data_IF_343483202579
#
_entry.id   IF_343483202579
#
_cell.length_a   1.000
_cell.length_b   1.000
_cell.length_c   1.000
_cell.angle_alpha   90.00
_cell.angle_beta   90.00
_cell.angle_gamma   90.00
#
_symmetry.space_group_name_H-M   'P 1'
#
loop_
_entity.id
_entity.type
_entity.pdbx_description
1 polymer ?
#
# COMPACT_ATOMS: atom_id res chain seq x y z
N UNK A 1 21.28 15.44 -22.94
CA UNK A 1 21.12 14.61 -21.94
C UNK A 1 22.47 13.58 -21.49
N UNK A 2 23.63 14.29 -21.12
CA UNK A 2 24.50 13.19 -20.95
C UNK A 2 24.58 12.43 -19.74
N UNK A 3 24.66 11.06 -20.39
CA UNK A 3 24.21 9.56 -19.57
C UNK A 3 25.03 9.63 -18.42
N UNK A 4 24.47 9.31 -17.30
CA UNK A 4 25.11 9.05 -15.91
C UNK A 4 26.44 7.41 -16.31
N UNK A 5 27.66 7.86 -15.84
CA UNK A 5 28.46 6.14 -16.34
C UNK A 5 27.62 5.13 -15.36
N UNK A 6 27.94 4.13 -15.71
CA UNK A 6 27.11 2.71 -15.08
C UNK A 6 27.56 2.60 -13.76
N UNK A 7 28.84 2.44 -13.07
CA UNK A 7 29.21 2.81 -11.70
C UNK A 7 27.54 4.34 -10.90
N UNK A 8 27.68 5.47 -11.49
CA UNK A 8 26.90 6.22 -10.85
C UNK A 8 25.47 5.91 -11.01
N UNK A 9 25.36 5.45 -11.91
CA UNK A 9 23.67 4.73 -12.03
C UNK A 9 23.55 3.70 -11.02
N UNK A 10 24.11 2.63 -10.92
CA UNK A 10 24.02 1.81 -9.50
C UNK A 10 24.25 2.59 -8.09
N UNK A 11 24.94 3.48 -8.29
CA UNK A 11 25.56 4.16 -6.95
C UNK A 11 23.66 5.07 -6.61
N UNK A 12 22.74 5.28 -7.41
CA UNK A 12 22.10 6.00 -7.10
C UNK A 12 21.14 4.76 -6.92
N UNK A 13 20.77 3.66 -7.26
CA UNK A 13 19.90 2.95 -7.35
C UNK A 13 20.13 2.38 -6.12
N UNK A 14 21.06 2.24 -5.69
CA UNK A 14 21.14 1.55 -4.14
C UNK A 14 20.93 2.20 -3.08
N UNK A 15 21.29 3.85 -3.49
CA UNK A 15 20.98 4.79 -2.73
C UNK A 15 19.69 5.35 -2.21
N UNK A 16 18.50 4.95 -3.23
CA UNK A 16 17.20 5.37 -3.53
C UNK A 16 16.98 4.02 -2.35
N UNK A 17 17.37 3.04 -2.54
CA UNK A 17 16.87 1.60 -1.60
C UNK A 17 17.23 1.65 -0.29
N UNK A 18 18.80 1.87 0.04
CA UNK A 18 19.24 1.79 1.11
C UNK A 18 19.05 3.07 2.46
N UNK A 19 19.11 4.18 1.60
CA UNK A 19 19.19 5.96 1.90
C UNK A 19 20.97 6.00 2.31
N UNK A 20 21.59 5.03 2.45
CA UNK A 20 23.10 5.14 3.16
C UNK A 20 23.84 4.99 1.97
N UNK A 21 24.42 6.34 2.22
CA UNK A 21 25.63 6.98 1.15
C UNK A 21 26.89 5.51 1.15
N UNK A 22 27.56 5.90 2.44
CA UNK A 22 28.51 4.76 2.38
C UNK A 22 28.36 3.51 1.53
N UNK A 23 26.97 2.76 1.84
CA UNK A 23 26.82 1.48 1.86
C UNK A 23 27.11 1.29 0.16
N UNK A 24 25.49 2.50 -0.39
CA UNK A 24 25.52 2.20 -1.80
C UNK A 24 26.60 2.48 -2.68
N UNK A 25 27.89 3.36 -2.24
CA UNK A 25 28.93 3.71 -3.11
C UNK A 25 29.64 2.23 -3.10
N UNK A 26 29.63 1.40 -1.97
CA UNK A 26 30.26 0.19 -1.81
C UNK A 26 30.07 -0.99 -2.56
N UNK A 27 28.48 -1.17 -3.12
CA UNK A 27 27.29 -1.43 -3.51
C UNK A 27 27.83 -1.32 -5.11
N UNK A 28 28.48 0.06 -4.83
CA UNK A 28 28.14 0.47 -6.78
C UNK A 28 29.69 0.02 -7.20
N UNK A 29 30.48 -0.39 -6.23
CA UNK A 29 31.84 -0.97 -6.84
C UNK A 29 32.73 0.36 -6.69
N UNK A 30 32.53 1.05 -6.01
CA UNK A 30 33.76 2.16 -5.09
C UNK A 30 34.44 1.19 -4.45
N UNK A 31 35.49 2.17 -3.58
CA UNK A 31 36.47 1.43 -3.07
C UNK A 31 36.25 1.79 -1.70
N UNK A 32 36.19 0.75 -1.12
CA UNK A 32 35.33 0.93 0.57
C UNK A 32 36.12 1.87 1.52
N UNK A 33 37.36 2.28 1.21
CA UNK A 33 38.22 3.00 2.16
C UNK A 33 37.75 4.32 2.07
N UNK A 34 37.49 4.53 0.54
CA UNK A 34 36.69 6.41 0.17
C UNK A 34 35.43 5.95 0.06
N UNK A 35 34.82 4.99 0.49
CA UNK A 35 33.58 5.38 -0.05
C UNK A 35 32.33 6.05 0.43
N UNK A 36 32.72 6.76 1.39
CA UNK A 36 31.96 7.82 2.65
C UNK A 36 32.43 9.21 1.87
N UNK A 37 33.51 9.49 1.53
CA UNK A 37 34.01 10.72 0.37
C UNK A 37 33.35 10.68 -0.84
N UNK A 38 33.46 9.70 -1.35
CA UNK A 38 33.36 9.15 -2.69
C UNK A 38 31.51 9.29 -2.73
N UNK A 39 31.16 9.23 -2.04
CA UNK A 39 29.59 8.84 -2.05
C UNK A 39 29.09 10.27 -1.87
N UNK A 40 29.44 10.75 -1.13
CA UNK A 40 29.41 12.31 -0.75
C UNK A 40 29.56 13.41 -1.99
N UNK A 41 30.63 13.27 -2.30
CA UNK A 41 30.97 13.81 -3.84
C UNK A 41 29.95 13.36 -5.10
N UNK A 42 29.58 12.26 -4.98
CA UNK A 42 28.43 11.60 -5.64
C UNK A 42 26.87 12.53 -5.75
N UNK A 43 26.88 13.05 -4.68
CA UNK A 43 25.17 13.51 -4.01
C UNK A 43 25.59 15.04 -4.22
N UNK A 44 26.62 15.55 -4.63
CA UNK A 44 27.02 16.80 -4.85
C UNK A 44 26.96 16.93 -6.85
N UNK A 45 27.39 16.05 -7.19
CA UNK A 45 27.20 16.03 -8.46
C UNK A 45 25.80 15.97 -9.08
N UNK A 46 25.50 17.20 -9.91
CA UNK A 46 24.20 17.87 -10.53
C UNK A 46 23.58 16.42 -11.32
N UNK A 47 24.14 15.85 -12.13
CA UNK A 47 23.79 14.78 -12.85
C UNK A 47 22.86 13.83 -12.17
N UNK A 48 23.57 13.36 -11.05
CA UNK A 48 23.62 12.48 -9.95
C UNK A 48 22.22 12.48 -9.25
N UNK A 49 22.40 13.87 -8.64
CA UNK A 49 21.56 14.46 -7.92
C UNK A 49 19.84 15.11 -9.00
N UNK A 50 20.04 15.37 -10.06
CA UNK A 50 19.00 15.29 -11.05
C UNK A 50 18.22 13.86 -11.40
N UNK A 51 19.35 12.61 -11.54
CA UNK A 51 19.12 11.53 -11.74
C UNK A 51 17.94 10.49 -10.17
N UNK A 52 18.57 11.17 -8.96
CA UNK A 52 18.15 10.62 -7.71
C UNK A 52 16.31 11.23 -7.75
N UNK A 53 15.99 12.81 -8.50
CA UNK A 53 14.99 13.48 -8.91
C UNK A 53 14.22 12.38 -9.44
N UNK A 54 14.72 12.33 -10.95
CA UNK A 54 13.48 11.51 -11.70
C UNK A 54 13.45 10.23 -11.17
N UNK A 55 14.21 9.35 -10.33
CA UNK A 55 13.88 8.23 -9.82
C UNK A 55 12.79 8.20 -8.72
N UNK A 56 12.92 9.61 -8.04
CA UNK A 56 11.84 9.76 -6.62
C UNK A 56 10.65 10.02 -7.27
N UNK A 57 10.41 11.36 -8.30
CA UNK A 57 9.14 11.38 -8.97
C UNK A 57 8.38 10.17 -9.67
N UNK A 58 9.10 9.35 -10.45
CA UNK A 58 8.67 8.17 -10.97
C UNK A 58 8.24 6.81 -9.65
N UNK A 59 8.67 6.96 -8.76
CA UNK A 59 8.41 6.05 -7.62
C UNK A 59 6.93 6.74 -6.98
N UNK A 60 7.04 7.82 -6.74
CA UNK A 60 6.03 8.72 -6.74
C UNK A 60 4.64 8.60 -7.69
N UNK A 61 4.99 8.73 -8.70
CA UNK A 61 3.86 8.57 -9.92
C UNK A 61 3.22 7.01 -9.56
N UNK A 62 4.69 5.50 -9.36
CA UNK A 62 4.17 4.80 -9.47
C UNK A 62 3.36 4.40 -8.35
N UNK A 63 3.57 5.02 -6.99
CA UNK A 63 3.20 4.37 -5.57
C UNK A 63 1.93 5.62 -5.13
N UNK A 64 1.45 6.59 -5.84
CA UNK A 64 0.42 7.10 -5.44
C UNK A 64 -0.90 7.18 -6.93
N UNK A 65 -1.92 7.00 -6.28
CA UNK A 65 -2.68 7.19 -7.12
C UNK A 65 -3.15 8.51 -7.79
N UNK A 66 -3.05 8.46 -9.17
CA UNK A 66 -3.50 10.04 -9.81
C UNK A 66 -4.79 10.12 -9.52
N UNK A 67 -5.07 11.56 -9.62
CA UNK A 67 -6.64 11.93 -9.22
C UNK A 67 -7.88 11.55 -9.79
N UNK A 68 -7.51 11.51 -11.00
CA UNK A 68 -7.68 10.32 -11.87
C UNK A 68 -8.52 9.11 -11.17
N UNK A 69 -7.08 8.27 -10.59
CA UNK A 69 -7.51 6.72 -10.27
C UNK A 69 -8.23 6.80 -9.01
N UNK A 70 -7.99 7.65 -8.58
CA UNK A 70 -8.74 8.48 -7.16
C UNK A 70 -9.93 8.59 -6.59
N UNK A 71 -10.88 9.45 -8.04
CA UNK A 71 -12.17 9.64 -8.51
C UNK A 71 -12.53 8.62 -9.23
N UNK A 72 -12.11 7.41 -9.71
CA UNK A 72 -12.54 6.44 -10.25
C UNK A 72 -13.09 5.35 -9.12
N UNK A 73 -12.16 5.46 -8.40
CA UNK A 73 -12.37 4.66 -7.22
C UNK A 73 -13.30 5.34 -6.07
N UNK A 74 -13.29 6.55 -5.83
CA UNK A 74 -14.47 6.97 -4.99
C UNK A 74 -15.40 6.82 -5.86
N UNK A 75 -15.70 6.72 -7.22
CA UNK A 75 -16.99 6.86 -8.13
C UNK A 75 -17.46 5.36 -7.84
N UNK A 76 -16.63 4.20 -7.43
CA UNK A 76 -17.00 3.02 -7.34
C UNK A 76 -17.50 2.61 -6.03
N UNK A 77 -17.11 3.10 -5.39
CA UNK A 77 -17.41 2.95 -3.76
C UNK A 77 -19.21 3.63 -3.55
N UNK A 78 -19.06 4.86 -4.28
CA UNK A 78 -20.15 5.48 -4.14
C UNK A 78 -21.29 5.13 -4.97
N UNK A 79 -21.12 4.04 -6.11
CA UNK A 79 -21.82 3.33 -6.86
C UNK A 79 -22.55 1.98 -6.11
N UNK A 80 -22.05 1.92 -5.36
CA UNK A 80 -21.63 0.10 -4.66
C UNK A 80 -21.10 -0.73 -5.28
N UNK A 81 -20.56 -0.78 -6.17
CA UNK A 81 -20.26 -1.45 -7.32
C UNK A 81 -18.95 -2.68 -6.41
N UNK A 82 -18.19 -2.02 -5.32
CA UNK A 82 -17.53 -2.91 -4.20
C UNK A 82 -18.29 -2.69 -2.74
N UNK A 83 -18.38 -3.88 -2.58
CA UNK A 83 -19.08 -5.08 -1.47
C UNK A 83 -17.95 -5.09 -0.28
N UNK A 84 -18.35 -4.55 0.68
CA UNK A 84 -17.84 -5.72 2.20
C UNK A 84 -18.74 -6.51 2.72
N UNK A 85 -18.52 -7.74 3.42
CA UNK A 85 -19.01 -8.21 4.17
C UNK A 85 -19.20 -8.28 5.45
N UNK A 86 -20.64 -7.48 6.08
CA UNK A 86 -20.64 -7.48 7.52
C UNK A 86 -21.33 -7.92 8.40
N UNK A 87 -20.56 -8.59 9.34
CA UNK A 87 -21.52 -9.65 9.64
C UNK A 87 -22.42 -8.69 11.04
N UNK A 88 -23.64 -8.93 10.77
CA UNK A 88 -24.90 -7.87 11.56
C UNK A 88 -25.77 -9.44 12.49
N UNK A 89 -26.08 -9.26 14.10
CA UNK A 89 -26.87 -10.11 14.70
C UNK A 89 -28.04 -9.73 14.71
N UNK A 90 -28.93 -10.40 13.94
CA UNK A 90 -30.55 -10.33 14.24
C UNK A 90 -30.95 -11.53 15.04
N UNK A 91 -32.66 -11.07 15.13
CA UNK A 91 -33.43 -11.57 16.36
C UNK A 91 -33.93 -12.39 14.97
N UNK A 92 -34.30 -13.41 15.33
CA UNK A 92 -35.66 -14.24 14.70
C UNK A 92 -36.09 -15.79 15.58
N UNK A 93 -37.30 -15.33 15.31
CA UNK A 93 -38.17 -16.60 15.66
C UNK A 93 -38.22 -17.88 14.89
N UNK A 94 -38.29 -18.58 15.95
CA UNK A 94 -38.43 -19.84 15.83
C UNK A 94 -39.56 -20.39 16.61
N UNK A 95 -39.95 -21.36 16.05
CA UNK A 95 -41.15 -22.19 16.74
C UNK A 95 -40.30 -23.74 17.12
N UNK A 96 -40.22 -23.70 18.55
CA UNK A 96 -39.48 -24.53 19.18
C UNK A 96 -39.94 -25.34 19.71
N UNK A 97 -40.23 -27.01 19.87
CA UNK A 97 -41.30 -27.83 20.64
C UNK A 97 -40.87 -27.60 21.92
N UNK A 98 -41.30 -27.22 23.20
CA UNK A 98 -40.73 -27.12 24.78
C UNK A 98 -40.66 -28.65 25.17
N UNK A 99 -39.71 -29.38 25.50
CA UNK A 99 -39.61 -30.80 25.30
C UNK A 99 -40.32 -31.09 27.47
N UNK A 100 -40.71 -30.07 27.89
CA UNK A 100 -41.20 -30.97 29.02
C UNK A 100 -43.07 -30.50 29.15
N UNK A 101 -43.29 -29.70 28.31
CA UNK A 101 -44.94 -29.54 28.39
C UNK A 101 -45.59 -29.92 26.97
N UNK A 102 -44.48 -30.25 25.81
CA UNK A 102 -45.32 -30.52 24.22
C UNK A 102 -46.07 -29.69 23.38
N UNK A 103 -45.57 -28.51 23.75
CA UNK A 103 -46.63 -27.39 23.21
C UNK A 103 -45.34 -26.70 22.04
N UNK A 104 -45.82 -25.97 21.26
CA UNK A 104 -44.82 -25.05 20.90
C UNK A 104 -44.95 -23.70 21.19
N UNK A 105 -43.34 -23.43 21.67
CA UNK A 105 -43.26 -21.96 21.45
C UNK A 105 -42.32 -21.44 20.63
N UNK A 106 -42.67 -19.53 20.81
CA UNK A 106 -42.25 -18.95 19.81
C UNK A 106 -40.69 -18.70 20.61
N UNK A 107 -39.45 -19.06 20.29
CA UNK A 107 -38.32 -19.02 20.91
C UNK A 107 -37.68 -17.40 19.99
N UNK A 108 -37.04 -16.53 20.31
CA UNK A 108 -36.44 -15.73 20.35
C UNK A 108 -34.56 -15.59 20.41
N UNK A 109 -33.99 -16.21 19.15
CA UNK A 109 -32.78 -16.14 19.48
C UNK A 109 -32.20 -15.32 18.22
N UNK A 110 -30.68 -14.95 18.63
CA UNK A 110 -29.87 -13.79 18.12
C UNK A 110 -28.82 -14.45 17.00
N UNK A 111 -29.16 -14.67 15.70
CA UNK A 111 -28.83 -15.67 14.80
C UNK A 111 -27.13 -14.27 13.82
N UNK A 112 -25.94 -14.58 13.65
CA UNK A 112 -25.42 -13.76 12.93
C UNK A 112 -25.26 -14.36 11.16
N UNK A 113 -25.66 -12.96 10.67
CA UNK A 113 -25.68 -13.18 9.47
C UNK A 113 -24.96 -12.26 8.72
N UNK A 114 -24.24 -13.34 7.43
CA UNK A 114 -23.34 -11.95 6.80
C UNK A 114 -24.05 -11.31 5.73
N UNK A 115 -23.87 -9.97 5.83
CA UNK A 115 -24.47 -9.23 4.64
C UNK A 115 -23.33 -8.29 3.69
N UNK A 116 -23.63 -8.35 2.51
CA UNK A 116 -22.83 -7.64 1.32
C UNK A 116 -23.47 -6.10 2.03
N UNK A 117 -22.55 -5.49 1.83
CA UNK A 117 -22.53 -3.84 1.93
C UNK A 117 -21.97 -2.94 1.05
N UNK A 118 -21.95 -2.06 0.60
CA UNK A 118 -20.89 -1.39 -0.34
C UNK A 118 -20.64 -0.36 0.56
N UNK A 119 -19.14 -0.72 0.27
CA UNK A 119 -18.19 -0.30 1.07
C UNK A 119 -17.92 1.41 0.88
N UNK A 120 -17.87 2.12 1.96
CA UNK A 120 -18.11 3.48 1.95
C UNK A 120 -16.51 4.48 2.51
N UNK A 121 -16.78 5.22 1.79
CA UNK A 121 -15.47 5.95 1.77
C UNK A 121 -15.25 6.80 3.36
N UNK A 122 -14.62 6.87 4.52
CA UNK A 122 -14.59 7.35 5.46
C UNK A 122 -13.69 8.77 5.59
#
# INVERSE_FOLDING_TARGET
MSELTAKQARFVNEYIRTLNVTQSAVKAGYSSNSAHVTGSRLLRNEKVKDYIQSKKDEIIDDTILTAKETLYLLTKSAVGDETETKEFVVKKSSFERNLDTGRMNLVYNEHVETVEVPIKPS
#
